data_IF_693415343158
#
_entry.id   IF_693415343158
#
_cell.length_a   1.000
_cell.length_b   1.000
_cell.length_c   1.000
_cell.angle_alpha   90.00
_cell.angle_beta   90.00
_cell.angle_gamma   90.00
#
_symmetry.space_group_name_H-M   'P 1'
#
loop_
_entity.id
_entity.type
_entity.pdbx_description
1 polymer ?
#
# COMPACT_ATOMS: atom_id res chain seq x y z
N UNK A 1 -2.48 -0.92 9.83
CA UNK A 1 -3.28 0.14 8.96
C UNK A 1 -2.19 -0.05 7.26
N UNK A 2 -3.04 0.34 6.64
CA UNK A 2 -2.55 0.46 4.83
C UNK A 2 -3.03 1.29 4.33
N UNK A 3 -2.33 2.06 3.17
CA UNK A 3 -2.39 2.99 2.54
C UNK A 3 -2.16 2.30 0.97
N UNK A 4 -3.35 2.17 -0.06
CA UNK A 4 -2.98 2.06 -0.99
C UNK A 4 -3.29 3.08 -2.48
N UNK A 5 -2.65 2.63 -3.43
CA UNK A 5 -2.38 3.63 -4.57
C UNK A 5 -3.05 2.66 -5.56
N UNK A 6 -3.86 3.30 -6.21
CA UNK A 6 -4.61 2.51 -7.13
C UNK A 6 -4.47 3.40 -7.98
N UNK A 7 -3.98 2.29 -9.84
CA UNK A 7 -3.44 2.79 -11.15
C UNK A 7 -4.81 2.85 -11.72
N UNK A 8 -5.33 3.43 -12.66
CA UNK A 8 -6.14 2.95 -13.57
C UNK A 8 -5.42 2.05 -14.57
N UNK A 9 -6.89 0.94 -14.88
CA UNK A 9 -6.73 -0.01 -16.31
C UNK A 9 -7.56 1.11 -17.25
N UNK A 10 -7.19 1.02 -18.58
CA UNK A 10 -7.43 1.47 -19.33
C UNK A 10 -8.93 1.07 -19.75
N UNK A 11 -8.98 -0.45 -20.08
CA UNK A 11 -10.13 -1.09 -20.36
C UNK A 11 -10.58 -2.02 -19.55
N UNK A 12 -10.44 -1.93 -18.20
CA UNK A 12 -10.86 -3.34 -17.44
C UNK A 12 -10.73 -2.57 -16.07
N UNK A 13 -11.42 -1.91 -15.40
CA UNK A 13 -11.57 -1.28 -13.66
C UNK A 13 -11.30 -2.45 -12.98
N UNK A 14 -11.26 -3.42 -12.86
CA UNK A 14 -11.18 -4.99 -11.68
C UNK A 14 -9.71 -5.30 -11.96
N UNK A 15 -8.97 -4.75 -12.96
CA UNK A 15 -7.82 -5.02 -13.36
C UNK A 15 -6.67 -3.95 -13.19
N UNK A 16 -7.10 -3.35 -12.30
CA UNK A 16 -6.04 -1.84 -12.17
C UNK A 16 -5.25 -2.43 -11.07
N UNK A 17 -4.18 -2.33 -11.29
CA UNK A 17 -2.98 -2.28 -10.57
C UNK A 17 -3.02 -1.19 -9.31
N UNK A 18 -2.93 -2.29 -8.03
CA UNK A 18 -3.11 -1.74 -6.89
C UNK A 18 -1.85 -1.77 -6.11
N UNK A 19 -0.94 -0.93 -5.77
CA UNK A 19 0.44 -0.77 -4.68
C UNK A 19 -0.18 -0.43 -3.06
N UNK A 20 -0.21 -1.29 -2.05
CA UNK A 20 0.00 -1.85 -0.67
C UNK A 20 0.89 -0.98 -0.05
N UNK A 21 1.08 -0.32 0.75
CA UNK A 21 1.99 -0.03 2.04
C UNK A 21 1.38 -0.14 3.30
N UNK A 22 1.89 -1.28 4.06
CA UNK A 22 1.23 -1.90 5.34
C UNK A 22 2.39 -1.63 6.40
N UNK A 23 1.42 -1.51 7.60
CA UNK A 23 1.65 -1.38 8.89
C UNK A 23 1.52 -2.77 9.24
N UNK A 24 2.23 -3.65 9.27
CA UNK A 24 1.59 -4.76 10.06
C UNK A 24 2.01 -5.24 11.70
N UNK A 25 1.17 -6.30 12.28
CA UNK A 25 1.41 -6.50 13.59
C UNK A 25 2.36 -7.73 13.39
N UNK A 26 3.19 -8.38 12.49
CA UNK A 26 3.65 -9.76 12.79
C UNK A 26 4.54 -9.74 11.56
N UNK A 27 4.58 -9.09 10.59
CA UNK A 27 5.02 -10.09 9.04
C UNK A 27 6.34 -9.06 8.81
N UNK A 28 7.13 -9.49 8.85
CA UNK A 28 8.82 -8.80 8.72
C UNK A 28 8.93 -7.35 7.84
N UNK A 29 9.32 -6.37 8.00
CA UNK A 29 9.64 -5.17 7.18
C UNK A 29 10.29 -5.67 5.52
N UNK A 30 9.66 -5.55 4.75
CA UNK A 30 10.15 -5.74 3.21
C UNK A 30 9.57 -6.91 3.14
N UNK A 31 8.14 -7.70 3.94
CA UNK A 31 7.84 -8.61 2.94
C UNK A 31 7.20 -8.02 2.11
N UNK A 32 6.73 -9.17 0.98
CA UNK A 32 6.00 -8.30 -0.48
C UNK A 32 4.88 -9.56 -0.05
N UNK A 33 3.87 -9.03 -0.27
CA UNK A 33 2.28 -10.39 -0.54
C UNK A 33 1.44 -9.45 -1.45
N UNK A 34 1.36 -10.65 -2.39
CA UNK A 34 -0.56 -10.22 -3.31
C UNK A 34 -1.80 -10.27 -2.72
N UNK A 35 -2.44 -9.30 -3.06
CA UNK A 35 -3.61 -9.73 -3.16
C UNK A 35 -4.72 -10.98 -3.38
N UNK A 36 -5.67 -11.43 -2.57
CA UNK A 36 -6.54 -12.30 -2.22
C UNK A 36 -7.37 -11.95 -3.82
N UNK A 37 -7.40 -11.40 -4.10
CA UNK A 37 -8.29 -11.23 -5.61
C UNK A 37 -7.55 -11.84 -6.67
N UNK A 38 -7.24 -12.69 -7.47
CA UNK A 38 -7.03 -13.58 -8.87
C UNK A 38 -7.23 -12.19 -9.68
N UNK A 39 -8.13 -11.68 -9.88
CA UNK A 39 -8.36 -10.73 -11.26
C UNK A 39 -7.39 -9.26 -11.11
N UNK A 40 -7.53 -9.24 -9.33
CA UNK A 40 -6.65 -7.40 -9.24
C UNK A 40 -5.41 -7.64 -9.20
N UNK A 41 -4.55 -7.33 -9.73
CA UNK A 41 -3.33 -7.32 -9.52
C UNK A 41 -2.56 -6.37 -8.36
N UNK A 42 -2.68 -6.49 -7.23
CA UNK A 42 -2.38 -6.24 -5.96
C UNK A 42 -1.07 -6.50 -5.20
N UNK A 43 -0.32 -6.12 -5.49
CA UNK A 43 1.20 -5.88 -4.64
C UNK A 43 1.48 -5.58 -3.09
N UNK A 44 1.31 -5.87 -2.23
CA UNK A 44 1.35 -5.09 -0.75
C UNK A 44 3.02 -5.24 -0.40
N UNK A 45 3.25 -4.43 0.39
CA UNK A 45 5.04 -4.25 0.98
C UNK A 45 4.24 -3.87 2.20
N UNK A 46 5.15 -4.86 3.41
CA UNK A 46 5.32 -4.18 4.70
C UNK A 46 6.16 -3.59 5.01
N UNK A 47 5.90 -1.96 5.50
CA UNK A 47 7.15 -1.21 5.65
C UNK A 47 7.40 -0.96 6.92
N UNK A 48 6.43 -1.28 7.54
CA UNK A 48 6.85 -1.34 9.14
C UNK A 48 5.99 -2.78 9.69
N UNK A 49 6.49 -3.18 10.91
CA UNK A 49 6.12 -4.27 11.65
C UNK A 49 5.72 -3.91 13.31
N UNK A 50 5.29 -4.73 13.71
CA UNK A 50 4.58 -4.83 15.62
C UNK A 50 4.72 -3.75 16.29
N UNK A 51 4.82 -3.32 17.45
CA UNK A 51 4.07 -2.65 18.36
C UNK A 51 5.26 -1.18 18.74
N UNK A 52 6.15 -0.89 18.30
CA UNK A 52 7.47 -0.44 19.13
C UNK A 52 6.94 0.88 18.74
N UNK A 53 6.62 1.53 17.88
CA UNK A 53 5.72 2.83 17.06
C UNK A 53 4.58 3.08 17.67
N UNK A 54 3.59 2.38 18.04
CA UNK A 54 2.15 2.71 18.71
C UNK A 54 2.07 3.74 19.22
N UNK A 55 0.92 4.52 19.42
CA UNK A 55 0.70 5.98 19.55
C UNK A 55 1.75 7.42 19.41
N UNK A 56 2.57 7.17 18.39
CA UNK A 56 3.32 8.12 17.73
C UNK A 56 3.03 8.63 16.51
N UNK A 57 3.45 9.74 16.44
CA UNK A 57 2.98 10.01 15.03
C UNK A 57 4.58 9.45 14.14
N UNK A 58 4.52 8.63 12.99
CA UNK A 58 5.91 8.42 12.09
C UNK A 58 5.34 9.04 10.52
N UNK A 59 6.79 9.56 10.14
CA UNK A 59 6.53 9.76 8.83
C UNK A 59 6.91 8.57 7.97
N UNK A 60 6.23 8.75 6.59
CA UNK A 60 6.62 7.65 5.72
C UNK A 60 7.04 8.59 4.25
N UNK A 61 7.65 8.17 3.96
CA UNK A 61 7.98 7.95 2.48
C UNK A 61 8.59 6.75 1.82
N UNK A 62 7.95 6.97 0.22
CA UNK A 62 8.15 5.69 -0.58
C UNK A 62 8.41 6.15 -1.90
N UNK A 63 9.14 5.62 -2.78
CA UNK A 63 8.80 5.75 -4.34
C UNK A 63 8.02 5.36 -5.18
N UNK A 64 6.81 5.47 -5.01
CA UNK A 64 5.83 4.72 -5.53
C UNK A 64 6.06 4.20 -7.05
N UNK A 65 6.68 5.28 -8.00
CA UNK A 65 7.18 5.29 -9.13
C UNK A 65 7.88 3.97 -9.34
N UNK A 66 8.85 3.96 -8.15
CA UNK A 66 10.20 2.46 -8.29
C UNK A 66 9.44 1.50 -7.80
N UNK A 67 8.96 1.43 -6.58
CA UNK A 67 7.65 0.47 -6.53
C UNK A 67 6.93 -0.35 -7.33
N UNK A 68 6.07 0.51 -8.27
CA UNK A 68 5.18 -0.01 -9.18
C UNK A 68 6.32 -0.67 -10.38
N UNK A 69 7.16 0.04 -11.01
CA UNK A 69 8.39 -0.45 -12.14
C UNK A 69 8.82 -2.02 -11.24
N UNK A 70 9.38 -1.94 -10.27
CA UNK A 70 9.67 -2.90 -9.41
C UNK A 70 8.75 -4.49 -9.81
N UNK A 71 7.75 -4.08 -9.10
CA UNK A 71 6.16 -5.12 -8.64
C UNK A 71 5.71 -5.13 -9.95
N UNK A 72 5.14 -4.10 -10.95
CA UNK A 72 4.36 -4.74 -12.17
C UNK A 72 4.88 -4.35 -13.35
N UNK A 73 6.21 -4.58 -13.29
CA UNK A 73 7.43 -4.30 -14.57
C UNK A 73 6.17 -3.97 -15.58
N UNK A 74 6.27 -2.65 -15.56
CA UNK A 74 5.56 -1.55 -16.62
C UNK A 74 6.66 -0.55 -17.14
N UNK A 75 6.68 -0.33 -18.56
CA UNK A 75 7.66 0.65 -19.21
C UNK A 75 7.83 2.07 -18.96
N UNK A 76 6.34 2.28 -18.44
CA UNK A 76 5.60 3.47 -18.04
C UNK A 76 4.78 3.44 -16.58
N UNK A 77 5.17 4.34 -16.40
CA UNK A 77 3.92 4.34 -15.04
C UNK A 77 3.22 5.51 -15.25
N UNK A 78 1.56 4.63 -15.44
CA UNK A 78 0.54 5.55 -15.39
C UNK A 78 -0.14 6.34 -14.44
N UNK A 79 -0.73 7.84 -14.70
CA UNK A 79 -0.90 8.35 -13.42
C UNK A 79 -1.44 7.64 -12.57
N UNK A 80 -1.64 7.95 -11.19
CA UNK A 80 -2.15 7.51 -10.18
C UNK A 80 -3.39 8.21 -10.12
N UNK A 81 -4.51 7.21 -10.15
CA UNK A 81 -6.56 7.28 -10.13
C UNK A 81 -6.71 7.48 -8.83
N UNK A 82 -6.15 6.90 -7.64
CA UNK A 82 -6.90 7.32 -6.56
C UNK A 82 -6.01 6.59 -5.41
N UNK A 83 -6.16 6.94 -4.72
CA UNK A 83 -5.23 6.86 -3.19
C UNK A 83 -6.94 6.31 -2.20
N UNK A 84 -6.26 4.84 -1.41
CA UNK A 84 -7.19 4.21 -0.58
C UNK A 84 -6.33 4.12 0.59
N UNK A 85 -7.71 4.62 2.01
CA UNK A 85 -6.70 3.98 3.48
C UNK A 85 -7.73 2.59 3.98
N UNK A 86 -7.06 2.33 4.99
CA UNK A 86 -7.89 0.98 4.69
C UNK A 86 -7.58 0.87 6.57
N UNK A 87 -7.71 0.17 7.27
CA UNK A 87 -7.90 -0.75 8.05
C UNK A 87 -8.27 -2.09 8.68
N UNK A 88 -7.65 -3.25 8.58
CA UNK A 88 -8.28 -4.57 9.04
C UNK A 88 -8.26 -5.16 10.36
N UNK A 89 -9.23 -6.24 10.39
CA UNK A 89 -8.79 -6.72 11.54
C UNK A 89 -9.33 -8.73 11.51
N UNK A 90 -10.13 -8.50 10.01
CA UNK A 90 -11.30 -9.67 9.94
C UNK A 90 -10.44 -11.14 10.22
N UNK A 91 -9.01 -11.22 10.28
CA UNK A 91 -8.77 -12.54 10.68
C UNK A 91 -7.64 -12.73 11.92
N UNK A 92 -7.79 -11.51 12.64
CA UNK A 92 -7.35 -11.46 13.83
C UNK A 92 -8.05 -11.51 15.11
N UNK A 93 -9.45 -11.34 14.85
CA UNK A 93 -10.52 -11.53 16.22
C UNK A 93 -10.04 -10.30 16.91
N UNK A 94 -9.39 -8.90 16.21
CA UNK A 94 -8.92 -8.05 17.63
C UNK A 94 -9.34 -6.83 17.26
N UNK A 95 -9.35 -5.87 17.76
CA UNK A 95 -9.65 -4.20 17.40
C UNK A 95 -7.93 -3.51 16.79
N UNK A 96 -8.41 -2.52 16.34
CA UNK A 96 -7.70 -1.63 15.52
C UNK A 96 -8.15 -0.18 15.29
N UNK A 97 -7.03 0.54 15.79
CA UNK A 97 -7.32 2.29 15.06
C UNK A 97 -5.94 2.59 14.58
N UNK A 98 -6.25 3.04 13.43
CA UNK A 98 -4.91 4.12 13.11
C UNK A 98 -5.52 5.53 12.39
N UNK A 99 -4.67 6.63 12.54
CA UNK A 99 -5.13 7.39 12.14
C UNK A 99 -3.58 7.96 10.87
N UNK A 100 -4.35 8.55 10.14
CA UNK A 100 -3.42 9.54 8.94
C UNK A 100 -3.32 10.71 8.92
N UNK A 101 -2.32 11.54 8.98
CA UNK A 101 -2.22 13.20 8.18
C UNK A 101 -1.08 13.54 7.39
N UNK A 102 -1.12 14.02 6.92
CA UNK A 102 -0.14 14.68 5.55
C UNK A 102 -0.16 13.70 4.28
N UNK A 103 -1.03 13.05 3.44
CA UNK A 103 -1.19 12.45 2.55
C UNK A 103 -0.61 13.27 1.29
N UNK A 104 0.02 12.82 0.96
CA UNK A 104 0.87 14.13 -0.17
C UNK A 104 1.66 13.23 -1.15
N UNK A 105 1.60 13.69 -2.44
CA UNK A 105 2.96 13.08 -3.75
C UNK A 105 3.77 14.56 -3.75
N UNK A 106 4.53 14.25 -3.94
CA UNK A 106 5.89 15.10 -4.12
C UNK A 106 6.56 14.28 -5.71
N UNK A 107 6.85 15.59 -6.46
CA UNK A 107 8.14 15.10 -7.78
C UNK A 107 9.15 14.67 -6.26
N UNK A 108 9.98 13.08 -7.50
CA UNK A 108 11.11 12.90 -7.21
C UNK A 108 12.17 13.89 -7.74
N UNK A 109 13.06 13.98 -6.17
CA UNK A 109 13.86 15.59 -6.75
C UNK A 109 14.68 14.76 -7.55
#
# INVERSE_FOLDING_TARGET
AQVYVIFPHPLFKMRSPTLGYFWDSNAPVGTIVDGYSPVTPNKNIVIRSGKQQLGQWVQERRNVAEDYARLFGKNSLPRVGRVAIWINTQHTKSSAQASFADLQFQRAN
#
